data_IF_624025413933
#
_entry.id   IF_624025413933
#
_cell.length_a   1.000
_cell.length_b   1.000
_cell.length_c   1.000
_cell.angle_alpha   90.00
_cell.angle_beta   90.00
_cell.angle_gamma   90.00
#
_symmetry.space_group_name_H-M   'P 1'
#
loop_
_entity.id
_entity.type
_entity.pdbx_description
1 polymer ?
#
# COMPACT_ATOMS: atom_id res chain seq x y z
N UNK A 1 -6.94 -39.53 6.05
CA UNK A 1 -7.10 -39.19 7.32
C UNK A 1 -6.79 -37.90 7.80
N UNK A 2 -5.73 -37.44 7.44
CA UNK A 2 -5.19 -35.83 7.93
C UNK A 2 -6.39 -34.72 8.03
N UNK A 3 -6.31 -34.83 6.36
CA UNK A 3 -7.35 -33.80 5.96
C UNK A 3 -8.88 -33.44 6.49
N UNK A 4 -9.27 -34.92 6.72
CA UNK A 4 -10.34 -34.93 7.24
C UNK A 4 -10.40 -34.13 8.98
N UNK A 5 -9.31 -34.82 9.76
CA UNK A 5 -8.88 -33.87 10.89
C UNK A 5 -8.84 -32.29 11.17
N UNK A 6 -8.27 -31.81 10.09
CA UNK A 6 -8.27 -30.27 9.71
C UNK A 6 -9.22 -30.07 9.30
N UNK A 7 -10.13 -30.62 8.26
CA UNK A 7 -12.07 -30.20 8.70
C UNK A 7 -12.73 -29.83 9.63
N UNK A 8 -12.02 -31.03 10.43
CA UNK A 8 -13.19 -30.90 11.48
C UNK A 8 -12.66 -29.71 12.68
N UNK A 9 -11.46 -29.36 12.87
CA UNK A 9 -10.79 -28.17 13.43
C UNK A 9 -10.76 -27.11 12.84
N UNK A 10 -11.28 -26.56 11.52
CA UNK A 10 -11.86 -25.43 11.10
C UNK A 10 -13.06 -25.27 11.39
N UNK A 11 -13.77 -26.34 10.43
CA UNK A 11 -15.45 -26.21 10.54
C UNK A 11 -15.92 -26.53 11.97
N UNK A 12 -15.55 -27.51 12.78
CA UNK A 12 -17.08 -28.02 14.19
C UNK A 12 -15.93 -27.84 15.18
N UNK A 13 -14.92 -26.65 15.17
CA UNK A 13 -14.27 -26.22 16.67
C UNK A 13 -14.84 -25.90 17.75
N UNK A 14 -15.90 -24.89 17.38
CA UNK A 14 -17.04 -24.14 17.79
C UNK A 14 -18.54 -24.88 18.41
N UNK A 15 -18.44 -25.45 17.91
CA UNK A 15 -20.06 -26.35 18.49
C UNK A 15 -19.50 -27.72 18.67
N UNK A 16 -19.23 -28.34 18.55
CA UNK A 16 -18.16 -29.90 18.59
C UNK A 16 -17.05 -30.06 19.04
N UNK A 17 -16.96 -29.41 20.39
CA UNK A 17 -15.43 -29.18 21.14
C UNK A 17 -15.72 -30.70 21.77
N UNK A 18 -16.74 -31.01 22.72
CA UNK A 18 -17.12 -32.01 23.41
C UNK A 18 -17.14 -33.12 22.58
N UNK A 19 -17.96 -33.11 21.54
CA UNK A 19 -17.77 -34.10 20.70
C UNK A 19 -16.46 -34.94 20.18
N UNK A 20 -15.47 -33.45 19.68
CA UNK A 20 -14.07 -33.66 19.26
C UNK A 20 -13.69 -34.61 20.23
N UNK A 21 -13.42 -34.00 21.48
CA UNK A 21 -12.80 -34.34 22.78
C UNK A 21 -13.17 -35.87 22.93
N UNK A 22 -14.44 -36.65 22.91
CA UNK A 22 -15.15 -37.49 22.94
C UNK A 22 -14.95 -38.68 22.03
N UNK A 23 -14.83 -38.37 20.37
CA UNK A 23 -14.08 -39.09 19.76
C UNK A 23 -12.79 -39.26 19.21
N UNK A 24 -11.78 -38.51 19.77
CA UNK A 24 -10.35 -38.60 20.51
C UNK A 24 -10.32 -39.65 21.49
N UNK A 25 -10.77 -39.25 22.53
CA UNK A 25 -10.70 -40.16 23.80
C UNK A 25 -11.27 -41.39 23.23
N UNK A 26 -12.25 -41.78 22.43
CA UNK A 26 -12.28 -43.33 22.23
C UNK A 26 -11.59 -43.61 21.16
N UNK A 27 -10.91 -42.85 20.24
CA UNK A 27 -9.87 -43.47 19.39
C UNK A 27 -8.42 -43.44 19.72
N UNK A 28 -7.86 -43.11 21.24
CA UNK A 28 -6.94 -43.16 21.55
C UNK A 28 -7.21 -43.99 22.98
N UNK A 29 -8.12 -44.40 23.15
CA UNK A 29 -8.32 -45.50 24.28
C UNK A 29 -8.17 -44.47 25.91
N UNK A 30 -7.96 -43.28 25.71
CA UNK A 30 -7.62 -42.49 27.21
C UNK A 30 -9.46 -41.83 27.57
N UNK A 31 -8.79 -41.60 28.91
CA UNK A 31 -10.51 -40.96 29.61
C UNK A 31 -10.87 -39.52 28.66
N UNK A 32 -11.70 -38.58 28.87
CA UNK A 32 -12.12 -37.51 28.50
C UNK A 32 -11.08 -36.71 28.99
N UNK A 33 -10.56 -36.66 30.32
CA UNK A 33 -9.76 -36.07 31.00
C UNK A 33 -8.63 -35.64 30.44
N UNK A 34 -8.11 -37.36 29.97
CA UNK A 34 -6.36 -36.93 29.95
C UNK A 34 -6.33 -36.80 28.14
N UNK A 35 -7.56 -36.47 27.84
CA UNK A 35 -7.45 -36.45 25.62
C UNK A 35 -6.79 -34.71 25.88
N UNK A 36 -7.16 -33.60 26.68
CA UNK A 36 -7.16 -32.36 26.77
C UNK A 36 -8.55 -32.06 25.87
N UNK A 37 -8.44 -30.32 25.82
CA UNK A 37 -9.22 -29.45 24.99
C UNK A 37 -8.68 -28.67 23.75
N UNK A 38 -9.56 -28.86 23.10
CA UNK A 38 -8.85 -28.31 21.78
C UNK A 38 -9.22 -26.11 22.41
N UNK A 39 -8.05 -25.44 21.19
CA UNK A 39 -8.27 -24.28 21.62
C UNK A 39 -8.55 -23.56 20.48
N UNK A 40 -9.74 -22.41 20.76
CA UNK A 40 -9.77 -21.83 19.55
C UNK A 40 -8.88 -20.91 19.51
N UNK A 41 -8.75 -20.79 18.00
CA UNK A 41 -7.36 -19.37 17.13
C UNK A 41 -8.57 -18.00 17.18
N UNK A 42 -7.88 -17.61 17.13
CA UNK A 42 -8.38 -15.93 16.93
C UNK A 42 -8.74 -15.77 15.47
N UNK A 43 -9.58 -14.79 15.54
CA UNK A 43 -10.33 -14.27 16.46
C UNK A 43 -11.57 -15.29 16.53
N UNK A 44 -11.75 -15.21 17.80
CA UNK A 44 -13.08 -16.58 18.23
C UNK A 44 -14.24 -15.67 17.80
N UNK A 45 -14.82 -16.87 17.32
CA UNK A 45 -16.47 -16.96 16.32
C UNK A 45 -16.85 -17.67 16.97
N UNK A 46 -18.63 -17.32 16.99
CA UNK A 46 -19.23 -16.37 16.62
C UNK A 46 -18.58 -15.33 18.03
N UNK A 47 -18.18 -13.91 17.76
CA UNK A 47 -17.96 -12.77 18.55
C UNK A 47 -19.35 -12.36 19.21
N UNK A 48 -19.16 -12.48 21.03
CA UNK A 48 -20.08 -11.85 21.59
C UNK A 48 -20.29 -10.51 21.12
N UNK A 49 -21.60 -10.15 21.12
CA UNK A 49 -21.86 -8.44 21.26
C UNK A 49 -21.03 -7.50 21.84
N UNK A 50 -20.70 -8.34 23.21
CA UNK A 50 -20.11 -7.53 24.78
C UNK A 50 -18.91 -7.36 24.09
N UNK A 51 -18.11 -8.11 23.44
CA UNK A 51 -16.96 -7.77 22.72
C UNK A 51 -16.98 -6.32 21.75
N UNK A 52 -17.75 -6.73 20.69
CA UNK A 52 -18.04 -5.45 20.36
C UNK A 52 -18.82 -4.18 20.73
N UNK A 53 -19.23 -4.37 22.07
CA UNK A 53 -19.42 -2.86 22.48
C UNK A 53 -18.63 -2.78 23.29
N UNK A 54 -17.38 -3.29 23.89
CA UNK A 54 -16.44 -3.16 24.94
C UNK A 54 -15.69 -1.79 24.09
N UNK A 55 -15.56 -0.42 25.24
CA UNK A 55 -15.43 0.61 24.46
C UNK A 55 -13.60 0.61 24.16
N UNK A 56 -12.81 -0.57 25.06
CA UNK A 56 -11.53 -0.29 24.69
C UNK A 56 -11.13 -1.73 23.80
N UNK A 57 -11.99 -2.46 23.23
CA UNK A 57 -11.81 -3.48 22.04
C UNK A 57 -11.49 -2.99 21.27
N UNK A 58 -11.71 -2.25 20.29
CA UNK A 58 -11.50 -1.42 19.08
C UNK A 58 -10.04 -1.29 18.38
N UNK A 59 -8.79 -1.50 19.70
CA UNK A 59 -7.61 -1.73 18.78
C UNK A 59 -7.10 -3.24 18.40
N UNK A 60 -7.89 -4.31 19.34
CA UNK A 60 -7.68 -5.39 19.03
C UNK A 60 -8.72 -6.11 17.94
N UNK A 61 -9.56 -5.31 17.82
CA UNK A 61 -10.71 -5.83 16.91
C UNK A 61 -10.63 -5.01 15.52
N UNK A 62 -10.61 -3.71 15.64
CA UNK A 62 -10.03 -3.39 14.23
C UNK A 62 -8.55 -2.41 14.69
N UNK A 63 -7.16 -3.51 13.86
CA UNK A 63 -6.22 -3.01 13.72
C UNK A 63 -6.09 -2.13 13.12
N UNK A 64 -5.34 -0.93 13.72
CA UNK A 64 -4.80 0.35 12.54
C UNK A 64 -3.61 0.05 11.87
N UNK A 65 -3.32 0.71 11.03
CA UNK A 65 -2.55 0.30 10.32
C UNK A 65 -0.98 1.77 9.87
N UNK A 66 -0.07 1.95 10.41
CA UNK A 66 0.75 3.29 10.40
C UNK A 66 1.73 3.20 9.48
N UNK A 67 1.74 4.44 8.58
CA UNK A 67 2.79 4.46 7.68
C UNK A 67 4.32 4.72 8.24
N UNK A 68 5.24 4.21 7.68
CA UNK A 68 6.57 4.91 8.10
C UNK A 68 7.11 5.86 8.39
N UNK A 69 6.19 7.50 8.11
CA UNK A 69 6.31 8.25 8.55
C UNK A 69 5.17 9.37 9.74
N UNK A 70 4.33 7.64 10.30
CA UNK A 70 3.54 8.37 11.32
C UNK A 70 3.87 9.06 12.28
N UNK A 71 5.25 8.79 13.51
CA UNK A 71 6.15 9.32 13.97
C UNK A 71 6.16 10.96 14.21
N UNK A 72 6.69 10.95 12.65
CA UNK A 72 7.43 11.97 12.58
C UNK A 72 5.93 13.62 11.83
N UNK A 73 5.02 12.67 11.65
CA UNK A 73 3.75 13.19 11.31
C UNK A 73 3.02 13.61 12.03
N UNK A 74 2.98 12.81 13.36
CA UNK A 74 3.09 13.32 15.06
C UNK A 74 3.30 13.96 15.33
N UNK A 75 5.03 14.14 15.24
CA UNK A 75 5.56 15.32 15.74
C UNK A 75 5.45 16.42 15.85
N UNK A 76 4.66 16.64 14.31
CA UNK A 76 5.01 17.94 13.33
C UNK A 76 3.35 18.33 14.28
N UNK A 77 2.49 17.90 14.87
CA UNK A 77 1.05 18.24 14.70
C UNK A 77 -0.07 17.79 13.89
N UNK A 78 0.38 16.40 12.73
CA UNK A 78 -0.79 16.23 12.30
C UNK A 78 -2.14 15.67 12.26
N UNK A 79 -2.79 16.04 11.75
CA UNK A 79 -4.31 15.28 11.99
C UNK A 79 -4.28 14.16 11.40
N UNK A 80 -5.09 13.52 11.35
CA UNK A 80 -4.80 12.34 10.95
C UNK A 80 -6.42 11.30 10.37
N UNK A 81 -6.36 11.17 9.50
CA UNK A 81 -8.24 10.02 8.94
C UNK A 81 -7.53 8.89 8.98
N UNK A 82 -8.56 8.03 9.34
CA UNK A 82 -8.68 6.55 8.77
C UNK A 82 -8.94 6.26 7.10
N UNK A 83 -7.88 5.53 6.07
CA UNK A 83 -7.95 5.23 5.22
C UNK A 83 -7.74 4.11 5.32
N UNK A 84 -9.03 2.84 4.52
CA UNK A 84 -8.50 1.56 4.23
C UNK A 84 -7.69 0.77 5.51
N UNK A 85 -7.98 0.97 6.97
CA UNK A 85 -7.40 0.70 7.93
C UNK A 85 -5.80 1.64 8.51
N UNK A 86 -5.35 2.28 7.54
CA UNK A 86 -4.36 3.59 7.49
C UNK A 86 -4.74 4.60 8.24
N UNK A 87 -4.10 4.64 9.12
CA UNK A 87 -3.96 6.72 9.52
C UNK A 87 -2.77 6.81 8.43
N UNK A 88 -3.41 8.18 8.18
CA UNK A 88 -3.00 8.60 7.55
C UNK A 88 -2.86 10.35 7.85
N UNK A 89 -1.78 11.19 7.54
CA UNK A 89 -1.66 12.50 7.59
C UNK A 89 -2.48 13.35 7.30
N UNK A 90 -3.67 13.60 7.45
CA UNK A 90 -4.49 14.62 6.25
C UNK A 90 -4.32 16.31 6.25
N UNK A 91 -4.15 16.64 7.14
CA UNK A 91 -3.80 18.37 6.94
C UNK A 91 -2.70 18.36 8.30
N UNK A 92 -1.76 19.71 8.35
CA UNK A 92 -0.94 20.14 9.47
C UNK A 92 -1.37 21.53 10.48
N UNK A 93 -2.41 21.84 11.36
CA UNK A 93 -2.92 22.97 11.42
C UNK A 93 -1.41 23.82 12.15
N UNK A 94 -1.45 24.81 11.77
CA UNK A 94 -0.67 25.89 12.77
C UNK A 94 -1.49 27.06 13.90
N UNK A 95 -0.38 27.16 14.33
CA UNK A 95 -1.26 28.08 15.70
C UNK A 95 -1.71 29.59 14.94
N UNK A 96 -3.60 29.34 14.96
CA UNK A 96 -4.29 30.55 15.13
C UNK A 96 -5.18 30.08 13.75
N UNK A 97 -4.80 28.95 13.58
CA UNK A 97 -5.98 28.40 12.01
C UNK A 97 -6.96 27.10 13.04
N UNK A 98 -8.33 27.97 13.29
CA UNK A 98 -9.64 27.49 13.62
C UNK A 98 -10.42 26.39 13.23
N UNK A 99 -10.11 26.22 11.67
CA UNK A 99 -10.67 25.45 10.70
C UNK A 99 -9.78 24.63 9.86
N UNK A 100 -10.44 23.30 9.67
CA UNK A 100 -9.38 22.54 8.99
C UNK A 100 -9.39 23.29 7.24
N UNK A 101 -9.82 23.76 7.19
CA UNK A 101 -10.30 24.48 5.84
C UNK A 101 -9.24 25.66 5.39
N UNK A 102 -9.03 26.14 6.72
CA UNK A 102 -8.01 27.55 6.78
C UNK A 102 -6.54 26.73 6.66
N UNK A 103 -6.61 25.63 7.11
CA UNK A 103 -5.20 24.93 7.27
C UNK A 103 -4.49 24.33 5.97
N UNK A 104 -6.19 23.78 5.29
CA UNK A 104 -6.03 23.06 3.86
C UNK A 104 -5.72 24.06 2.79
N UNK A 105 -6.38 25.09 2.60
CA UNK A 105 -6.24 26.63 1.93
C UNK A 105 -4.77 27.15 1.69
N UNK A 106 -4.06 27.29 3.14
CA UNK A 106 -2.56 27.82 3.41
C UNK A 106 -1.66 26.36 2.61
N UNK A 107 -1.57 24.98 2.81
CA UNK A 107 -1.09 24.10 2.26
C UNK A 107 -1.13 23.89 0.56
N UNK A 108 -2.31 23.82 0.53
CA UNK A 108 -2.32 23.78 -0.99
C UNK A 108 -2.01 25.34 -1.80
N UNK A 109 -1.80 26.45 -1.21
CA UNK A 109 -1.44 27.88 -1.61
C UNK A 109 0.15 27.37 -1.61
N UNK A 110 0.80 27.03 -0.43
CA UNK A 110 2.53 26.81 0.04
C UNK A 110 2.50 25.88 -1.50
N UNK A 111 2.05 24.79 -1.79
CA UNK A 111 2.54 23.41 -2.21
C UNK A 111 2.55 24.30 -4.05
N UNK A 112 1.57 24.74 -4.50
CA UNK A 112 1.39 25.74 -5.63
C UNK A 112 2.39 26.68 -5.59
N UNK A 113 3.10 27.38 -4.93
CA UNK A 113 3.69 28.70 -4.92
C UNK A 113 5.39 27.91 -4.55
N UNK A 114 5.43 26.58 -3.85
CA UNK A 114 6.60 26.06 -3.76
C UNK A 114 6.65 24.98 -3.88
N UNK A 115 6.73 23.94 -2.86
CA UNK A 115 6.57 22.54 -3.08
C UNK A 115 5.76 21.90 -2.04
N UNK A 116 4.37 20.73 -2.28
CA UNK A 116 3.94 20.16 -1.18
C UNK A 116 4.89 18.55 -1.51
N UNK A 117 4.73 18.15 0.14
CA UNK A 117 5.64 16.52 0.30
C UNK A 117 4.19 15.64 0.54
N UNK A 118 3.52 14.90 0.30
CA UNK A 118 2.19 14.08 0.73
C UNK A 118 2.92 12.49 0.64
N UNK A 119 2.91 12.04 1.91
CA UNK A 119 3.07 10.38 2.25
C UNK A 119 1.52 10.15 1.74
N UNK A 120 1.80 9.19 0.77
CA UNK A 120 1.24 8.22 -0.17
C UNK A 120 2.12 6.27 -0.26
N UNK A 121 2.53 6.26 0.93
CA UNK A 121 2.45 5.05 0.90
C UNK A 121 1.60 4.38 1.27
N UNK A 122 0.56 4.40 1.80
CA UNK A 122 -0.66 3.67 1.93
C UNK A 122 -1.79 3.15 0.44
N UNK A 123 -1.20 3.54 -0.30
CA UNK A 123 -1.57 3.00 -2.17
C UNK A 123 -1.02 1.40 -2.37
N UNK A 124 -1.65 0.35 -2.66
CA UNK A 124 -1.59 -0.38 -2.69
C UNK A 124 -0.68 -0.13 -3.72
N UNK A 125 0.61 -1.78 -4.29
CA UNK A 125 1.78 -1.80 -4.68
C UNK A 125 2.26 -3.22 -4.82
N UNK A 126 1.59 -3.78 -6.28
CA UNK A 126 1.73 -4.89 -6.57
C UNK A 126 3.17 -4.72 -7.50
N UNK A 127 4.09 -6.13 -7.06
CA UNK A 127 5.06 -5.83 -8.06
C UNK A 127 5.00 -7.18 -8.96
N UNK A 128 4.62 -6.74 -10.46
CA UNK A 128 4.51 -8.47 -11.08
C UNK A 128 5.35 -8.47 -11.92
N UNK A 129 5.64 -9.62 -12.42
CA UNK A 129 7.15 -10.36 -12.97
C UNK A 129 7.08 -11.74 -13.51
N UNK A 130 7.34 -11.57 -14.14
CA UNK A 130 7.69 -13.01 -15.57
C UNK A 130 7.38 -12.13 -16.92
N UNK A 131 7.85 -13.28 -17.62
CA UNK A 131 7.98 -13.09 -19.18
C UNK A 131 6.62 -12.78 -19.97
N UNK A 132 5.56 -13.19 -19.09
CA UNK A 132 3.34 -12.66 -19.40
C UNK A 132 3.63 -11.55 -18.65
N UNK A 133 4.02 -10.73 -17.89
CA UNK A 133 3.32 -9.48 -16.86
C UNK A 133 2.84 -8.56 -17.97
N UNK A 134 3.55 -8.31 -19.30
CA UNK A 134 2.59 -7.80 -19.69
C UNK A 134 1.85 -7.99 -20.61
N UNK A 135 1.41 -9.27 -20.87
CA UNK A 135 0.09 -9.92 -21.04
C UNK A 135 -0.64 -10.06 -20.24
N UNK A 136 -0.46 -10.26 -18.87
CA UNK A 136 -1.30 -10.31 -17.74
C UNK A 136 -1.91 -9.29 -17.66
N UNK A 137 -1.02 -8.14 -17.83
CA UNK A 137 -1.94 -7.01 -17.52
C UNK A 137 -2.74 -6.06 -18.67
N UNK A 138 -2.37 -6.24 -19.73
CA UNK A 138 -3.39 -6.22 -20.92
C UNK A 138 -4.50 -7.13 -21.07
N UNK A 139 -4.82 -8.01 -20.15
CA UNK A 139 -6.02 -8.85 -19.60
C UNK A 139 -6.52 -8.52 -18.30
N UNK A 140 -5.67 -7.50 -17.10
CA UNK A 140 -6.53 -6.92 -16.23
C UNK A 140 -6.56 -5.73 -16.10
N UNK A 141 -6.03 -4.55 -17.71
CA UNK A 141 -6.53 -3.29 -17.39
C UNK A 141 -6.99 -2.95 -18.61
N UNK A 142 -8.15 -2.36 -18.69
CA UNK A 142 -9.08 -1.35 -20.13
C UNK A 142 -7.41 -1.01 -21.01
N UNK A 143 -6.45 -0.86 -20.32
CA UNK A 143 -5.34 0.07 -21.08
C UNK A 143 -4.39 -0.87 -21.28
N UNK A 144 -3.52 -0.88 -23.08
CA UNK A 144 -2.82 -1.82 -23.13
C UNK A 144 -1.02 -1.67 -22.18
N UNK A 145 -1.31 -2.54 -21.43
CA UNK A 145 -0.16 -2.61 -20.63
C UNK A 145 1.52 -2.73 -21.09
N UNK A 146 1.22 -4.49 -21.92
CA UNK A 146 2.17 -4.74 -23.05
C UNK A 146 3.13 -3.58 -23.81
N UNK A 147 2.85 -2.91 -24.41
CA UNK A 147 3.15 -1.95 -25.45
C UNK A 147 3.93 -1.05 -24.52
N UNK A 148 3.83 -1.19 -22.97
CA UNK A 148 4.13 0.25 -22.57
C UNK A 148 6.09 0.03 -22.39
N UNK A 149 6.61 0.65 -22.67
CA UNK A 149 8.15 1.27 -22.77
C UNK A 149 8.87 1.03 -21.38
N UNK A 150 9.88 -0.02 -21.08
CA UNK A 150 11.02 0.54 -20.07
C UNK A 150 11.01 1.27 -19.54
N UNK A 151 10.87 1.90 -18.14
CA UNK A 151 11.28 3.01 -17.69
C UNK A 151 10.21 4.08 -18.07
N UNK A 152 8.99 3.65 -18.55
CA UNK A 152 7.75 4.62 -18.76
C UNK A 152 6.94 4.12 -17.56
N UNK A 153 5.59 4.62 -17.65
CA UNK A 153 4.37 4.62 -16.48
C UNK A 153 3.17 4.96 -17.44
N UNK A 154 1.83 3.85 -17.20
CA UNK A 154 0.50 4.38 -17.70
C UNK A 154 -0.46 4.40 -16.59
N UNK A 155 -0.91 5.39 -16.37
CA UNK A 155 -2.03 5.10 -15.73
C UNK A 155 -3.48 4.20 -16.45
N UNK A 156 -3.46 3.18 -15.61
CA UNK A 156 -5.06 2.30 -16.00
C UNK A 156 -5.79 2.67 -15.19
N UNK A 157 -6.88 2.10 -15.93
CA UNK A 157 -8.58 2.06 -14.94
C UNK A 157 -8.77 0.07 -15.59
N UNK A 158 -9.21 -0.61 -13.90
CA UNK A 158 -9.56 -2.05 -13.78
C UNK A 158 -11.38 -1.61 -14.08
N UNK A 159 -11.28 -2.60 -14.83
CA UNK A 159 -12.81 -2.43 -15.02
C UNK A 159 -13.86 -4.31 -13.86
N UNK A 160 -15.05 -4.25 -13.71
CA UNK A 160 -15.86 -5.09 -13.32
C UNK A 160 -16.65 -6.10 -14.98
N UNK A 161 -17.12 -7.08 -14.66
CA UNK A 161 -17.27 -7.63 -16.38
C UNK A 161 -18.34 -7.12 -16.42
N UNK A 162 -19.59 -6.32 -15.37
CA UNK A 162 -20.20 -5.38 -15.35
C UNK A 162 -20.05 -3.86 -16.29
N UNK A 163 -18.69 -3.68 -16.60
CA UNK A 163 -18.22 -2.10 -17.14
C UNK A 163 -18.13 -1.06 -16.38
N UNK A 164 -18.59 -1.24 -14.98
CA UNK A 164 -17.88 -0.26 -13.79
C UNK A 164 -16.55 -0.70 -13.29
N UNK A 165 -16.50 0.43 -12.90
CA UNK A 165 -14.66 1.43 -12.73
C UNK A 165 -14.50 0.04 -11.05
N UNK A 166 -13.70 -0.42 -11.27
CA UNK A 166 -13.44 -1.05 -10.06
C UNK A 166 -11.76 -0.64 -9.28
N UNK A 167 -11.22 -0.11 -9.48
CA UNK A 167 -9.72 0.72 -9.50
C UNK A 167 -9.08 1.23 -10.30
N UNK A 168 -8.51 1.79 -9.97
CA UNK A 168 -7.48 2.66 -11.02
C UNK A 168 -6.15 2.56 -10.14
N UNK A 169 -5.23 3.20 -10.85
CA UNK A 169 -3.47 3.20 -10.70
C UNK A 169 -2.73 3.66 -12.26
N UNK A 170 -1.20 3.39 -11.18
CA UNK A 170 -0.09 3.25 -12.16
C UNK A 170 0.39 1.71 -12.82
N UNK A 171 0.59 1.90 -13.76
CA UNK A 171 1.79 0.71 -14.13
C UNK A 171 2.92 1.02 -14.65
N UNK A 172 4.12 0.94 -13.84
CA UNK A 172 5.28 1.43 -14.17
C UNK A 172 6.10 0.20 -14.96
N UNK A 173 6.64 0.04 -15.64
CA UNK A 173 7.63 -1.18 -16.37
C UNK A 173 8.81 -1.08 -16.14
N UNK A 174 9.60 -1.49 -14.99
CA UNK A 174 11.16 -1.14 -14.37
C UNK A 174 12.34 -1.90 -15.55
N UNK A 175 11.25 -2.69 -15.85
CA UNK A 175 12.30 -3.92 -16.55
C UNK A 175 11.48 -4.48 -18.09
N UNK A 176 12.39 -5.66 -18.69
CA UNK A 176 11.43 -6.44 -19.33
C UNK A 176 10.21 -7.03 -19.06
N UNK A 177 10.84 -7.28 -18.02
CA UNK A 177 9.90 -8.90 -17.43
C UNK A 177 9.48 -8.14 -15.81
N UNK A 178 9.59 -6.80 -15.50
CA UNK A 178 8.89 -6.14 -14.19
C UNK A 178 8.24 -5.16 -14.57
N UNK A 179 7.05 -5.08 -14.03
CA UNK A 179 6.21 -3.91 -13.58
C UNK A 179 5.78 -3.70 -12.35
N UNK A 180 5.60 -2.50 -11.70
CA UNK A 180 5.03 -1.82 -10.70
C UNK A 180 3.70 -1.75 -10.71
N UNK A 181 2.63 -1.81 -10.21
CA UNK A 181 1.22 -1.37 -10.09
C UNK A 181 0.85 -0.88 -8.92
N UNK A 182 0.20 -0.12 -8.98
CA UNK A 182 -0.49 0.63 -7.44
C UNK A 182 -2.02 0.76 -7.93
N UNK A 183 -2.62 0.98 -6.72
CA UNK A 183 -3.79 0.95 -6.02
C UNK A 183 -4.50 1.90 -5.45
N UNK A 184 -5.63 2.00 -5.64
CA UNK A 184 -5.83 3.07 -4.28
C UNK A 184 -6.35 2.27 -2.67
N UNK A 185 -5.49 3.03 -2.16
CA UNK A 185 -5.38 2.96 -0.59
C UNK A 185 -6.77 1.20 -0.03
N UNK A 186 -7.71 1.38 -0.41
CA UNK A 186 -8.90 1.10 0.38
C UNK A 186 -9.40 -0.44 -0.60
N UNK A 187 -9.00 -0.58 -1.72
CA UNK A 187 -9.14 -1.90 -3.07
C UNK A 187 -7.79 -2.32 -2.81
N UNK A 188 -6.22 -1.62 -1.87
CA UNK A 188 -5.03 -2.72 -2.41
C UNK A 188 -5.55 -3.97 -2.38
N UNK A 189 -5.78 -4.93 -1.12
CA UNK A 189 -6.37 -6.44 -0.63
C UNK A 189 -7.21 -6.63 -1.79
N UNK A 190 -8.31 -5.89 -2.41
CA UNK A 190 -9.21 -6.64 -3.01
C UNK A 190 -8.51 -6.81 -4.66
N UNK A 191 -8.15 -6.30 -4.60
CA UNK A 191 -7.63 -6.03 -6.09
C UNK A 191 -6.03 -6.77 -6.55
N UNK A 192 -5.56 -7.49 -5.21
CA UNK A 192 -4.51 -7.99 -5.11
C UNK A 192 -4.98 -9.86 -5.09
N UNK A 193 -6.04 -9.58 -4.64
CA UNK A 193 -7.20 -11.21 -4.22
C UNK A 193 -7.45 -11.18 -5.90
N UNK A 194 -7.68 -9.91 -6.56
CA UNK A 194 -8.32 -10.71 -7.83
C UNK A 194 -7.22 -10.86 -9.14
N UNK A 195 -6.33 -9.97 -8.84
CA UNK A 195 -5.29 -10.60 -9.70
C UNK A 195 -4.61 -11.91 -9.90
N UNK A 196 -4.36 -12.48 -8.13
CA UNK A 196 -4.16 -13.67 -7.71
C UNK A 196 -5.41 -14.81 -8.19
N UNK A 197 -6.55 -14.36 -8.23
CA UNK A 197 -7.42 -15.45 -9.18
C UNK A 197 -7.35 -15.02 -10.25
N UNK A 198 -7.23 -13.89 -10.81
CA UNK A 198 -6.66 -14.28 -12.48
C UNK A 198 -5.55 -14.75 -12.60
N UNK A 199 -4.99 -15.29 -12.03
CA UNK A 199 -3.40 -15.23 -12.29
C UNK A 199 -3.48 -17.31 -12.39
N UNK A 200 -4.04 -17.67 -10.98
CA UNK A 200 -4.27 -19.20 -10.63
C UNK A 200 -5.83 -19.99 -10.86
N UNK A 201 -6.76 -19.11 -11.59
CA UNK A 201 -7.75 -19.89 -12.12
C UNK A 201 -8.37 -19.74 -13.39
N UNK A 202 -7.92 -18.22 -14.20
CA UNK A 202 -8.28 -17.99 -15.69
C UNK A 202 -7.16 -18.37 -16.40
N UNK A 203 -6.29 -18.19 -15.88
CA UNK A 203 -4.90 -17.90 -16.85
C UNK A 203 -3.14 -18.11 -15.95
N UNK A 204 -3.91 -20.01 -15.60
CA UNK A 204 -2.83 -20.19 -15.26
C UNK A 204 -1.50 -20.41 -15.92
N UNK A 205 -2.01 -20.90 -17.21
CA UNK A 205 -0.85 -20.95 -18.16
C UNK A 205 0.38 -19.60 -18.19
N UNK A 206 0.27 -18.24 -17.66
CA UNK A 206 0.46 -17.50 -18.38
C UNK A 206 1.98 -17.38 -16.81
N UNK A 207 3.07 -17.48 -17.11
CA UNK A 207 4.59 -17.34 -16.34
C UNK A 207 4.40 -15.66 -15.86
N UNK A 208 3.45 -15.78 -14.39
CA UNK A 208 3.46 -14.39 -13.92
C UNK A 208 3.63 -14.79 -12.25
N UNK A 209 4.00 -13.93 -11.95
CA UNK A 209 4.30 -13.46 -10.05
C UNK A 209 4.04 -12.54 -9.56
N UNK A 210 3.08 -12.56 -8.68
CA UNK A 210 2.55 -11.50 -8.15
C UNK A 210 2.77 -10.73 -7.02
N UNK A 211 3.50 -10.15 -6.28
CA UNK A 211 4.26 -9.69 -4.78
C UNK A 211 3.58 -8.69 -4.41
N UNK A 212 3.08 -8.80 -2.82
CA UNK A 212 2.31 -7.38 -2.69
C UNK A 212 3.11 -6.97 -1.50
N UNK A 213 3.76 -5.64 -2.60
CA UNK A 213 4.91 -5.00 -1.47
C UNK A 213 4.53 -3.31 -0.85
N UNK A 214 2.97 -3.56 -0.81
CA UNK A 214 2.69 -1.98 -0.27
C UNK A 214 3.61 -1.78 1.25
N UNK A 215 3.53 -2.79 2.29
CA UNK A 215 4.50 -2.43 3.32
C UNK A 215 5.64 -2.54 3.43
N UNK A 216 6.35 -2.71 1.95
CA UNK A 216 7.68 -2.53 1.50
C UNK A 216 8.50 -1.29 1.48
N UNK A 217 7.46 -0.32 1.02
CA UNK A 217 7.79 0.76 0.45
C UNK A 217 7.23 1.91 1.01
N UNK A 218 7.92 2.79 1.82
CA UNK A 218 7.67 4.30 1.89
C UNK A 218 7.66 5.12 0.79
N UNK A 219 6.35 5.64 0.40
CA UNK A 219 6.50 6.51 -0.73
C UNK A 219 5.16 8.06 -0.31
N UNK A 220 6.69 9.19 -0.69
CA UNK A 220 5.84 10.27 -1.22
C UNK A 220 5.88 10.88 -2.30
N UNK A 221 4.54 11.57 -2.81
CA UNK A 221 4.40 12.20 -3.28
C UNK A 221 5.22 13.92 -3.17
N UNK A 222 5.98 14.42 -4.27
CA UNK A 222 6.27 16.02 -4.22
C UNK A 222 5.74 16.03 -5.57
N UNK A 223 5.05 17.83 -4.98
CA UNK A 223 3.98 18.92 -6.22
C UNK A 223 4.83 19.77 -5.87
N UNK A 224 5.09 20.15 -7.42
CA UNK A 224 4.86 21.92 -6.73
C UNK A 224 5.98 22.35 -8.09
N UNK A 225 6.16 23.71 -8.31
CA UNK A 225 6.79 24.19 -9.09
C UNK A 225 8.40 24.22 -8.54
N UNK A 226 8.48 24.05 -7.27
CA UNK A 226 10.30 23.46 -6.66
C UNK A 226 10.17 22.25 -6.50
N UNK A 227 9.15 21.26 -7.09
CA UNK A 227 9.60 19.86 -6.78
C UNK A 227 10.85 19.28 -7.41
N UNK A 228 11.29 19.25 -8.64
CA UNK A 228 12.36 18.84 -9.37
C UNK A 228 13.79 19.75 -8.73
N UNK A 229 13.73 20.62 -8.00
CA UNK A 229 14.90 21.41 -7.25
C UNK A 229 15.29 20.67 -5.97
N UNK A 230 14.01 20.11 -5.30
CA UNK A 230 14.08 19.79 -3.84
C UNK A 230 14.64 18.08 -4.41
N UNK A 231 14.71 17.76 -5.44
CA UNK A 231 14.40 15.93 -5.25
C UNK A 231 15.94 16.20 -6.31
N UNK A 232 16.62 17.01 -6.83
CA UNK A 232 17.97 17.29 -7.11
C UNK A 232 18.71 16.81 -5.80
N UNK A 233 18.29 17.97 -4.87
CA UNK A 233 19.32 17.53 -3.45
C UNK A 233 19.39 16.07 -3.15
N UNK A 234 18.26 15.49 -3.12
CA UNK A 234 18.33 13.93 -2.62
C UNK A 234 18.86 12.79 -3.11
N UNK A 235 18.65 12.91 -4.99
CA UNK A 235 18.80 12.40 -5.75
C UNK A 235 20.49 12.16 -5.66
N UNK A 236 20.77 11.15 -6.31
CA UNK A 236 22.73 10.95 -6.33
C UNK A 236 23.11 10.42 -7.77
N UNK A 237 22.95 11.69 -8.28
CA UNK A 237 23.90 11.65 -10.09
C UNK A 237 22.92 11.07 -10.94
N UNK A 238 21.90 11.22 -10.94
CA UNK A 238 20.78 11.01 -11.93
C UNK A 238 19.82 11.73 -12.79
N UNK A 239 19.99 11.77 -13.71
CA UNK A 239 19.38 13.38 -14.81
C UNK A 239 17.80 13.14 -14.34
N UNK A 240 17.21 14.50 -13.62
CA UNK A 240 16.18 14.54 -13.55
C UNK A 240 14.99 15.46 -14.46
N UNK A 241 16.37 15.96 -15.31
CA UNK A 241 15.50 16.89 -16.01
C UNK A 241 14.16 16.78 -16.69
N UNK A 242 14.10 17.70 -18.10
CA UNK A 242 12.91 17.05 -18.79
C UNK A 242 13.51 16.18 -19.93
N UNK A 243 14.51 16.10 -20.81
CA UNK A 243 15.18 15.69 -21.38
C UNK A 243 15.41 14.54 -20.89
N UNK A 244 16.24 13.94 -19.87
CA UNK A 244 16.69 12.81 -18.99
C UNK A 244 15.50 11.64 -18.40
N UNK A 245 14.32 12.85 -17.71
CA UNK A 245 13.40 11.88 -17.03
C UNK A 245 12.03 12.79 -17.53
N UNK A 246 11.52 12.39 -18.78
CA UNK A 246 10.42 12.87 -19.63
C UNK A 246 9.12 12.62 -18.16
N UNK A 247 8.10 13.19 -18.45
CA UNK A 247 7.18 13.11 -18.16
C UNK A 247 6.33 11.76 -18.38
N UNK A 248 5.42 10.66 -17.13
CA UNK A 248 5.16 9.47 -16.98
C UNK A 248 6.58 8.27 -16.89
N UNK A 249 8.07 8.92 -17.07
CA UNK A 249 9.17 8.36 -16.94
C UNK A 249 9.18 7.48 -15.65
N UNK A 250 9.67 6.35 -15.27
CA UNK A 250 9.88 5.98 -13.98
C UNK A 250 11.40 5.12 -13.90
N UNK A 251 12.10 4.97 -13.09
CA UNK A 251 13.73 4.96 -13.04
C UNK A 251 13.97 3.96 -11.13
N UNK A 252 14.69 2.84 -11.35
CA UNK A 252 15.38 2.64 -9.92
C UNK A 252 16.18 3.03 -9.80
N UNK A 253 16.54 3.86 -8.96
CA UNK A 253 17.73 5.02 -8.48
C UNK A 253 18.48 4.88 -7.11
N UNK A 254 19.49 5.49 -6.60
CA UNK A 254 19.97 6.07 -5.10
C UNK A 254 19.60 7.59 -4.84
N UNK A 255 19.49 7.70 -3.70
CA UNK A 255 19.11 8.77 -3.19
C UNK A 255 19.84 9.11 -1.70
N UNK A 256 20.56 10.15 -1.64
CA UNK A 256 20.99 10.46 0.03
C UNK A 256 22.38 9.80 -0.08
N UNK A 257 23.11 9.44 -0.84
CA UNK A 257 24.30 8.80 -0.87
C UNK A 257 24.10 7.05 -0.62
N UNK A 258 23.09 6.67 -1.53
CA UNK A 258 23.38 5.16 -1.86
C UNK A 258 22.25 4.66 -1.25
N UNK A 259 21.06 5.41 -0.76
CA UNK A 259 20.05 4.50 -0.03
C UNK A 259 19.41 4.41 -1.73
N UNK A 260 18.61 2.94 -1.92
CA UNK A 260 18.14 2.72 -2.97
C UNK A 260 16.20 3.26 -2.96
N UNK A 261 15.98 3.38 -3.92
CA UNK A 261 15.05 4.29 -4.23
C UNK A 261 14.30 3.63 -5.85
N UNK A 262 13.10 4.12 -6.01
CA UNK A 262 12.20 3.97 -6.97
C UNK A 262 11.60 5.64 -7.44
N UNK A 263 11.55 6.13 -8.51
CA UNK A 263 11.04 7.81 -8.90
C UNK A 263 9.98 7.29 -9.82
N UNK A 264 8.92 7.66 -9.95
CA UNK A 264 7.95 7.90 -10.81
C UNK A 264 7.76 9.81 -11.20
N UNK A 265 7.78 10.01 -12.80
CA UNK A 265 7.45 11.45 -12.87
C UNK A 265 6.06 11.09 -13.21
N UNK A 266 5.20 11.30 -11.99
CA UNK A 266 3.80 11.54 -12.14
C UNK A 266 2.91 12.69 -11.74
N UNK A 267 1.80 12.92 -11.98
CA UNK A 267 1.08 14.21 -11.19
C UNK A 267 0.10 13.68 -11.01
N UNK A 268 -0.55 13.95 -9.90
CA UNK A 268 -2.34 13.85 -9.47
C UNK A 268 -2.90 14.56 -9.57
N UNK A 269 -2.04 16.03 -9.00
CA UNK A 269 -2.76 17.57 -8.73
C UNK A 269 -2.25 17.89 -10.01
N UNK A 270 -1.72 17.84 -11.28
CA UNK A 270 -1.49 18.83 -12.17
C UNK A 270 -0.50 19.40 -12.10
N UNK A 271 0.38 20.01 -10.85
CA UNK A 271 1.97 20.25 -10.59
C UNK A 271 2.78 19.30 -11.32
N UNK A 272 4.12 20.33 -11.26
CA UNK A 272 5.19 19.41 -11.66
C UNK A 272 5.38 18.63 -10.71
N UNK A 273 5.26 17.54 -10.77
CA UNK A 273 5.34 15.63 -9.81
C UNK A 273 6.10 15.08 -9.92
N UNK A 274 6.50 14.69 -8.89
CA UNK A 274 7.02 13.05 -8.61
C UNK A 274 6.85 12.14 -7.72
N UNK A 275 6.88 10.78 -7.87
CA UNK A 275 6.61 10.21 -6.88
C UNK A 275 7.66 9.29 -6.36
N UNK A 276 8.28 9.35 -5.37
CA UNK A 276 9.59 8.91 -4.61
C UNK A 276 9.17 7.69 -3.84
N UNK A 277 10.00 6.22 -4.08
CA UNK A 277 9.24 5.23 -3.06
C UNK A 277 10.93 4.80 -2.43
N UNK A 278 11.39 4.68 -1.22
CA UNK A 278 12.05 3.69 -0.56
C UNK A 278 11.92 2.71 0.21
N UNK A 279 12.88 1.77 0.55
CA UNK A 279 12.55 0.57 1.66
C UNK A 279 11.98 1.28 2.95
N UNK A 280 10.45 0.43 3.37
CA UNK A 280 9.50 1.51 4.07
C UNK A 280 10.29 1.95 5.10
N UNK A 281 11.59 1.13 6.36
CA UNK A 281 12.23 1.53 7.15
C UNK A 281 12.99 2.96 6.94
N UNK A 282 13.15 3.32 6.00
CA UNK A 282 13.67 4.71 5.54
C UNK A 282 12.78 5.82 6.03
N UNK A 283 11.49 5.63 5.08
CA UNK A 283 9.88 6.76 5.24
C UNK A 283 10.57 7.81 5.67
N UNK A 284 10.55 7.64 7.53
CA UNK A 284 10.82 8.86 7.87
C UNK A 284 12.06 9.91 8.08
N UNK A 285 12.86 8.73 8.13
CA UNK A 285 14.27 9.50 7.54
C UNK A 285 14.60 10.49 6.45
N UNK A 286 13.86 9.92 5.06
CA UNK A 286 13.61 10.35 4.21
C UNK A 286 12.72 11.85 4.19
N UNK A 287 11.44 11.47 4.39
CA UNK A 287 10.46 12.84 5.11
C UNK A 287 11.44 13.35 5.76
N UNK A 288 12.22 13.45 6.74
CA UNK A 288 12.63 14.81 7.67
C UNK A 288 13.66 15.05 6.71
N UNK A 289 14.40 14.67 5.83
CA UNK A 289 15.72 15.10 5.26
C UNK A 289 15.02 15.75 4.04
N UNK A 290 13.86 15.61 3.38
CA UNK A 290 13.05 16.54 2.07
C UNK A 290 12.62 18.00 2.93
N UNK A 291 12.16 17.82 4.33
CA UNK A 291 11.89 18.85 4.75
C UNK A 291 12.63 19.50 4.90
N UNK A 292 13.97 19.13 5.47
CA UNK A 292 15.36 19.87 5.86
C UNK A 292 15.47 20.91 4.72
N UNK A 293 15.71 19.79 3.40
CA UNK A 293 16.49 20.32 2.29
C UNK A 293 15.57 21.45 1.70
N UNK A 294 14.31 20.83 1.54
CA UNK A 294 13.32 21.60 0.90
C UNK A 294 12.87 22.92 1.63
N UNK A 295 13.34 23.57 2.88
CA UNK A 295 13.19 24.91 3.61
C UNK A 295 12.95 26.35 2.80
N UNK A 296 14.02 26.14 2.62
CA UNK A 296 13.85 27.59 1.58
C UNK A 296 13.49 27.19 0.32
N UNK A 297 12.71 26.34 -0.37
CA UNK A 297 12.30 26.25 -1.07
C UNK A 297 10.68 26.05 -1.23
N UNK A 298 10.09 26.59 -0.06
CA UNK A 298 8.88 26.30 0.96
C UNK A 298 8.25 25.21 1.12
N UNK A 299 9.00 24.13 1.11
CA UNK A 299 8.27 22.76 1.55
C UNK A 299 7.14 22.71 2.47
N UNK A 300 6.15 22.02 2.55
CA UNK A 300 5.12 21.82 3.11
C UNK A 300 4.20 20.59 2.91
#
# INVERSE_FOLDING_TARGET
KEYRRQRQMCIRDRTSNVTAIAVMAELTGQSLGQTGTTIFRPPYTPVSMSVLGGGDTGVHFRPRRLTPTHEWAKSQGAVFVEVGQWMRAQYFPRKGETTWRRTVDREVLATRAGVGICDVTTLGKVDVQGTDAGEFLDRVYANAMKSLKVGMVRYGLMLREDGFAWDDGTCARLAEDQYVVTTTTANAGTIYKHMEFCRQCLWPELDVQLISTTDAWAQMSVAGPHARKLLERVVDGFDISNEGFPFMACANLTVCGGLRARLFRISFSGELAYEIAVPARYGNALMARMMQVGADLGAT
#
